data_IF_205691325117
#
_entry.id   IF_205691325117
#
_cell.length_a   1.000
_cell.length_b   1.000
_cell.length_c   1.000
_cell.angle_alpha   90.00
_cell.angle_beta   90.00
_cell.angle_gamma   90.00
#
_symmetry.space_group_name_H-M   'P 1'
#
loop_
_entity.id
_entity.type
_entity.pdbx_description
1 polymer ?
#
# COMPACT_ATOMS: atom_id res chain seq x y z
N UNK A 1 1.26 -10.59 -6.56
CA UNK A 1 0.78 -10.56 -5.41
C UNK A 1 -0.27 -9.35 -5.27
N UNK A 2 -1.40 -9.56 -4.61
CA UNK A 2 -2.63 -8.96 -4.56
C UNK A 2 -2.31 -8.61 -3.29
N UNK A 3 -2.91 -7.29 -3.17
CA UNK A 3 -2.95 -6.82 -1.81
C UNK A 3 -4.75 -5.72 -1.40
N UNK A 4 -4.85 -5.99 -0.31
CA UNK A 4 -6.39 -5.55 0.28
C UNK A 4 -6.10 -4.75 1.30
N UNK A 5 -6.57 -3.98 1.83
CA UNK A 5 -6.72 -3.01 2.69
C UNK A 5 -7.11 -3.78 3.44
N UNK A 6 -6.62 -4.03 4.98
CA UNK A 6 -7.28 -4.77 5.93
C UNK A 6 -8.56 -4.01 6.18
N UNK A 7 -9.11 -4.44 7.24
CA UNK A 7 -10.89 -4.52 7.33
C UNK A 7 -11.20 -3.48 8.30
N UNK A 8 -10.09 -3.07 9.02
CA UNK A 8 -10.25 -2.20 10.23
C UNK A 8 -9.68 -1.01 9.85
N UNK A 9 -9.42 -0.81 8.89
CA UNK A 9 -8.43 0.69 8.84
C UNK A 9 -9.05 1.55 8.15
N UNK A 10 -8.60 3.02 8.39
CA UNK A 10 -9.43 4.21 8.21
C UNK A 10 -8.48 5.07 7.51
N UNK A 11 -8.57 5.92 6.35
CA UNK A 11 -7.28 6.94 6.10
C UNK A 11 -8.37 7.80 6.24
N UNK A 12 -7.04 8.76 6.59
CA UNK A 12 -7.20 10.34 6.53
C UNK A 12 -6.79 11.06 5.84
N UNK A 13 -7.10 12.06 4.53
CA UNK A 13 -6.27 12.93 3.97
C UNK A 13 -6.29 13.89 4.81
N UNK A 14 -4.88 14.84 4.65
CA UNK A 14 -4.60 15.58 4.80
C UNK A 14 -4.17 16.68 4.12
N UNK A 15 -4.15 17.34 3.18
CA UNK A 15 -3.62 18.29 2.43
C UNK A 15 -2.73 17.16 1.00
N UNK A 16 -2.54 16.59 0.79
CA UNK A 16 -2.29 15.93 -0.20
C UNK A 16 -1.16 14.16 0.94
N UNK A 17 -1.27 14.24 1.85
CA UNK A 17 -0.63 13.37 2.80
C UNK A 17 -2.11 12.24 3.41
N UNK A 18 -1.78 11.67 3.87
CA UNK A 18 -2.22 10.47 4.84
C UNK A 18 -2.08 9.93 5.98
N UNK A 19 -3.06 9.53 6.92
CA UNK A 19 -2.80 8.90 8.24
C UNK A 19 -3.31 8.00 7.53
N UNK A 20 -3.53 6.45 8.09
CA UNK A 20 -4.11 5.26 7.82
C UNK A 20 -3.87 4.68 9.74
N UNK A 21 -5.03 4.50 9.99
CA UNK A 21 -5.09 3.63 11.51
C UNK A 21 -5.68 2.37 11.34
N UNK A 22 -4.90 1.52 11.87
CA UNK A 22 -5.87 0.29 12.26
C UNK A 22 -6.58 0.19 13.55
N UNK A 23 -7.94 0.14 13.50
CA UNK A 23 -8.63 0.25 14.87
C UNK A 23 -8.61 -0.93 15.55
N UNK A 24 -7.93 -1.87 15.60
CA UNK A 24 -7.87 -3.18 15.77
C UNK A 24 -6.93 -3.25 16.87
N UNK A 25 -5.76 -3.08 16.54
CA UNK A 25 -4.48 -2.29 17.10
C UNK A 25 -4.06 -1.16 17.83
N UNK A 26 -5.00 -0.03 17.50
CA UNK A 26 -4.39 1.49 17.65
C UNK A 26 -3.37 2.06 17.05
N UNK A 27 -2.69 1.25 16.36
CA UNK A 27 -1.57 1.33 15.41
C UNK A 27 -1.88 1.91 13.60
N UNK A 28 -0.98 3.54 13.70
CA UNK A 28 -1.55 4.87 12.95
C UNK A 28 0.01 4.63 12.32
N UNK A 29 -0.29 4.95 10.84
CA UNK A 29 1.19 5.39 10.01
C UNK A 29 0.69 6.33 9.14
N UNK A 30 2.00 7.24 9.07
CA UNK A 30 2.05 8.51 7.71
C UNK A 30 2.18 8.32 6.51
N UNK A 31 1.85 8.44 5.84
CA UNK A 31 2.22 8.42 4.51
C UNK A 31 2.00 10.03 3.89
N UNK A 32 3.33 10.40 3.18
CA UNK A 32 3.69 11.31 2.37
C UNK A 32 2.61 11.40 1.00
N UNK A 33 3.04 12.70 0.44
CA UNK A 33 2.33 12.32 -1.29
C UNK A 33 2.67 11.24 -2.02
N UNK A 34 3.68 10.86 -1.92
CA UNK A 34 3.89 9.91 -2.74
C UNK A 34 3.91 8.09 -2.26
N UNK A 35 3.63 7.92 -1.18
CA UNK A 35 3.09 7.06 -0.12
C UNK A 35 1.38 7.09 -0.51
N UNK A 36 0.79 8.23 -0.40
CA UNK A 36 -0.14 8.59 -0.27
C UNK A 36 -1.02 7.70 -1.62
N UNK A 37 -0.42 8.41 -2.44
CA UNK A 37 -1.08 7.73 -4.13
C UNK A 37 -0.35 6.25 -4.12
N UNK A 38 0.60 6.28 -3.17
CA UNK A 38 0.71 4.52 -3.74
C UNK A 38 -0.44 3.50 -2.85
N UNK A 39 -0.92 4.52 -1.81
CA UNK A 39 -1.88 3.58 -1.23
C UNK A 39 -3.51 3.53 -1.82
N UNK A 40 -3.82 4.63 -2.68
CA UNK A 40 -4.65 4.73 -3.15
C UNK A 40 -4.90 3.94 -4.19
N UNK A 41 -3.80 3.73 -5.07
CA UNK A 41 -3.56 3.04 -5.96
C UNK A 41 -3.83 1.40 -5.83
N UNK A 42 -2.72 1.07 -4.62
CA UNK A 42 -3.22 -0.46 -3.95
C UNK A 42 -4.40 -0.57 -3.88
N UNK A 43 -5.22 0.36 -3.03
CA UNK A 43 -6.47 -0.01 -2.42
C UNK A 43 -7.58 -0.14 -3.40
N UNK A 44 -7.21 0.70 -4.68
CA UNK A 44 -7.95 0.37 -6.31
C UNK A 44 -7.86 -0.58 -6.72
N UNK A 45 -6.50 -1.00 -7.16
CA UNK A 45 -6.25 -2.12 -7.72
C UNK A 45 -5.77 -3.68 -7.40
N UNK A 46 -5.49 -3.03 -5.85
CA UNK A 46 -4.75 -4.37 -5.74
C UNK A 46 -3.84 -4.59 -5.79
N UNK A 47 -2.63 -4.46 -6.46
CA UNK A 47 -1.60 -5.00 -7.84
C UNK A 47 -0.21 -3.68 -7.31
N UNK A 48 0.74 -4.30 -6.61
CA UNK A 48 1.93 -3.94 -6.80
C UNK A 48 2.05 -3.22 -8.24
N UNK A 49 2.25 -4.24 -9.14
CA UNK A 49 2.89 -4.28 -10.21
C UNK A 49 2.64 -3.25 -10.64
N UNK A 50 1.20 -3.14 -10.58
CA UNK A 50 0.22 -1.79 -11.35
C UNK A 50 0.63 -0.38 -10.75
N UNK A 51 0.74 -0.28 -9.22
CA UNK A 51 0.85 0.37 -8.78
C UNK A 51 2.17 1.17 -9.25
N UNK A 52 3.38 0.20 -9.26
CA UNK A 52 4.49 1.32 -9.30
C UNK A 52 4.53 1.54 -10.68
N UNK A 53 4.15 0.70 -12.09
CA UNK A 53 4.13 1.33 -13.47
C UNK A 53 3.45 2.83 -13.36
N UNK A 54 2.06 2.85 -12.39
CA UNK A 54 1.39 4.22 -12.68
C UNK A 54 2.34 5.07 -12.10
N UNK A 55 2.98 5.21 -10.92
CA UNK A 55 3.68 6.13 -10.44
C UNK A 55 4.90 5.97 -11.22
N UNK A 56 5.56 4.81 -11.86
CA UNK A 56 6.73 5.45 -12.86
C UNK A 56 6.80 6.22 -13.92
N UNK A 57 5.18 6.26 -14.63
CA UNK A 57 4.44 6.69 -15.35
C UNK A 57 4.39 8.46 -14.91
N UNK A 58 3.93 8.67 -14.09
CA UNK A 58 3.69 10.27 -13.33
C UNK A 58 4.70 10.92 -12.50
N UNK A 59 5.98 10.41 -12.05
CA UNK A 59 6.84 10.68 -11.38
C UNK A 59 8.25 10.03 -11.93
N UNK A 60 9.41 11.17 -12.09
CA UNK A 60 10.26 11.28 -13.32
C UNK A 60 11.54 10.91 -11.75
N UNK A 61 11.44 9.35 -11.59
CA UNK A 61 12.13 8.94 -10.24
C UNK A 61 12.64 7.24 -11.63
N UNK A 62 14.10 6.72 -10.53
CA UNK A 62 14.64 5.65 -11.33
C UNK A 62 13.73 4.58 -10.69
N UNK A 63 13.64 3.50 -11.83
CA UNK A 63 12.84 2.57 -11.97
C UNK A 63 13.33 1.78 -10.57
N UNK A 64 14.31 1.28 -10.13
CA UNK A 64 14.87 0.73 -9.43
C UNK A 64 14.65 0.82 -8.07
N UNK A 65 14.43 2.05 -7.50
CA UNK A 65 15.23 2.64 -6.81
C UNK A 65 13.13 3.19 -6.16
N UNK A 66 12.59 3.11 -7.15
CA UNK A 66 11.27 3.13 -6.61
C UNK A 66 10.66 1.65 -6.45
N UNK A 67 11.08 0.63 -7.36
CA UNK A 67 10.40 -0.42 -6.87
C UNK A 67 11.28 -1.05 -5.59
N UNK A 68 12.46 -0.53 -4.79
CA UNK A 68 12.78 -0.77 -3.58
C UNK A 68 12.00 -0.39 -2.64
N UNK A 69 12.05 1.32 -3.07
CA UNK A 69 11.11 1.91 -1.73
C UNK A 69 9.65 1.52 -2.03
N UNK A 70 8.88 0.98 -2.79
CA UNK A 70 7.42 0.96 -2.53
C UNK A 70 7.49 -0.53 -1.92
N UNK A 71 8.36 -1.54 -2.18
CA UNK A 71 8.82 -3.32 -1.57
C UNK A 71 9.05 -2.61 -0.30
N UNK A 72 9.87 -2.25 0.60
CA UNK A 72 9.83 -1.37 1.91
C UNK A 72 8.44 -1.03 2.32
N UNK A 73 7.70 0.16 1.59
CA UNK A 73 6.68 0.65 2.33
C UNK A 73 5.63 -0.52 2.29
N UNK A 74 5.12 -1.52 1.57
CA UNK A 74 4.48 -2.41 1.62
C UNK A 74 4.48 -3.29 2.48
N UNK A 75 6.08 -3.70 2.76
CA UNK A 75 6.07 -4.39 3.75
C UNK A 75 5.58 -4.15 5.33
N UNK A 76 6.17 -2.25 5.45
CA UNK A 76 5.94 -1.96 6.42
C UNK A 76 4.34 -2.17 6.84
N UNK A 77 3.68 -1.57 5.87
CA UNK A 77 1.91 -1.62 6.00
C UNK A 77 1.44 -2.94 5.89
N UNK A 78 2.09 -4.44 5.90
CA UNK A 78 1.93 -5.47 5.96
C UNK A 78 1.99 -5.70 7.47
N UNK A 79 3.17 -5.66 7.68
CA UNK A 79 3.55 -5.81 9.18
C UNK A 79 2.79 -4.90 10.22
N UNK A 80 2.47 -3.80 10.02
CA UNK A 80 2.00 -3.34 10.90
C UNK A 80 0.04 -3.66 10.77
N UNK A 81 -0.30 -4.44 9.75
CA UNK A 81 -2.05 -4.58 9.69
C UNK A 81 -2.67 -3.40 9.61
N UNK A 82 -2.38 -3.06 8.12
CA UNK A 82 -2.74 -1.79 7.50
C UNK A 82 -3.03 -2.82 5.82
N UNK A 83 -1.99 -3.52 5.35
CA UNK A 83 -2.65 -3.88 4.25
C UNK A 83 -2.98 -5.75 4.60
N UNK A 84 -3.29 -6.34 4.18
CA UNK A 84 -3.34 -7.64 3.88
C UNK A 84 -2.83 -8.29 2.35
N UNK A 85 -2.55 -9.27 2.16
CA UNK A 85 -2.43 -10.32 0.86
C UNK A 85 -3.36 -10.58 0.54
N UNK A 86 -3.84 -11.03 -0.55
CA UNK A 86 -5.30 -11.78 -0.93
C UNK A 86 -4.98 -13.37 -0.99
N UNK A 87 -5.41 -14.00 0.23
CA UNK A 87 -4.68 -15.24 0.21
C UNK A 87 -5.64 -16.43 -0.83
N UNK A 88 -6.67 -15.60 -0.87
CA UNK A 88 -7.26 -16.82 -2.00
C UNK A 88 -6.39 -17.85 -2.96
N UNK A 89 -5.33 -17.02 -3.48
CA UNK A 89 -4.77 -17.53 -3.97
C UNK A 89 -4.06 -18.74 -4.10
N UNK A 90 -4.14 -18.92 -2.77
CA UNK A 90 -3.36 -19.95 -2.18
C UNK A 90 -4.20 -21.54 -2.47
N UNK A 91 -4.65 -21.43 -2.77
CA UNK A 91 -4.83 -22.33 -3.08
C UNK A 91 -4.77 -23.72 -2.49
N UNK A 92 -5.01 -23.17 -2.36
CA UNK A 92 -4.64 -23.63 -2.02
C UNK A 92 -4.56 -24.26 -1.88
N UNK A 93 -4.32 -24.63 -2.05
CA UNK A 93 -3.76 -25.28 -1.71
C UNK A 93 -4.04 -26.02 -1.48
N UNK A 94 -4.37 -26.35 -0.78
CA UNK A 94 -4.60 -26.87 -0.34
C UNK A 94 -4.49 -27.71 -0.81
#
# INVERSE_FOLDING_TARGET
MRLRVADNVVCRNLAGESVLLNLDTGTYFGLDAVGTHLWNLVAEHGSTALAIDTLLAEYDVDASRLRKDVTALIDQLLAKGLLTTDAEQTPSAR
#
